data_IF_309883464674
#
_entry.id   IF_309883464674
#
_cell.length_a   1.000
_cell.length_b   1.000
_cell.length_c   1.000
_cell.angle_alpha   90.00
_cell.angle_beta   90.00
_cell.angle_gamma   90.00
#
_symmetry.space_group_name_H-M   'P 1'
#
loop_
_entity.id
_entity.type
_entity.pdbx_description
1 polymer ?
#
# COMPACT_ATOMS: atom_id res chain seq x y z
N UNK A 1 27.55 10.19 16.99
CA UNK A 1 28.23 10.35 16.63
C UNK A 1 29.50 9.59 15.55
N UNK A 2 29.83 8.56 16.65
CA UNK A 2 30.64 7.12 16.44
C UNK A 2 29.88 6.28 16.98
N UNK A 3 28.00 5.63 16.62
CA UNK A 3 27.44 4.53 16.70
C UNK A 3 27.56 3.88 15.21
N UNK A 4 27.83 2.30 15.76
CA UNK A 4 28.80 1.33 15.11
C UNK A 4 27.49 0.61 14.23
N UNK A 5 26.81 0.68 13.33
CA UNK A 5 25.15 -0.07 12.76
C UNK A 5 25.42 -1.20 11.79
N UNK A 6 26.61 -1.77 11.84
CA UNK A 6 27.15 -2.69 10.82
C UNK A 6 26.47 -3.94 11.07
N UNK A 7 25.87 -4.34 12.37
CA UNK A 7 24.68 -5.48 12.72
C UNK A 7 23.08 -4.81 12.31
N UNK A 8 23.20 -3.55 12.27
CA UNK A 8 21.50 -3.09 12.22
C UNK A 8 20.81 -4.10 10.74
N UNK A 9 19.86 -4.54 10.87
CA UNK A 9 19.60 -5.43 9.84
C UNK A 9 17.59 -4.67 9.14
N UNK A 10 17.21 -4.57 10.18
CA UNK A 10 15.91 -4.23 9.86
C UNK A 10 16.03 -2.70 11.37
N UNK A 11 14.75 -1.81 10.31
CA UNK A 11 14.05 -0.98 11.26
C UNK A 11 13.03 -1.19 11.43
N UNK A 12 11.83 -1.10 11.92
CA UNK A 12 10.60 -1.21 11.65
C UNK A 12 10.07 0.35 12.28
N UNK A 13 9.22 0.34 12.01
CA UNK A 13 8.35 1.70 11.97
C UNK A 13 6.82 1.24 12.45
N UNK A 14 6.31 1.89 12.99
CA UNK A 14 4.81 1.77 13.76
C UNK A 14 3.95 2.77 13.32
N UNK A 15 2.18 2.47 12.95
CA UNK A 15 1.58 3.66 12.94
C UNK A 15 1.39 3.55 11.58
N UNK A 16 1.68 4.98 11.22
CA UNK A 16 1.56 5.55 9.52
C UNK A 16 2.81 4.86 8.76
N UNK A 17 2.60 4.36 7.54
CA UNK A 17 3.91 4.13 6.37
C UNK A 17 4.93 5.27 6.49
N UNK A 18 5.85 5.24 6.31
CA UNK A 18 6.77 5.99 6.60
C UNK A 18 6.72 7.20 5.14
N UNK A 19 6.73 8.38 5.01
CA UNK A 19 6.78 9.39 4.08
C UNK A 19 8.05 8.75 3.57
N UNK A 20 8.02 9.59 1.60
CA UNK A 20 9.13 8.76 1.32
C UNK A 20 10.31 9.05 1.60
N UNK A 21 10.38 10.65 1.70
CA UNK A 21 11.97 11.79 2.60
C UNK A 21 12.23 10.51 3.62
N UNK A 22 11.80 10.03 4.17
CA UNK A 22 12.47 9.43 5.51
C UNK A 22 12.30 8.14 4.99
N UNK A 23 12.46 7.45 4.41
CA UNK A 23 12.41 5.87 3.85
C UNK A 23 13.35 6.14 2.86
N UNK A 24 13.85 6.92 2.16
CA UNK A 24 14.89 7.44 1.83
C UNK A 24 16.13 7.96 2.85
N UNK A 25 16.02 8.47 3.51
CA UNK A 25 17.16 9.21 4.62
C UNK A 25 17.57 7.98 5.21
N UNK A 26 16.57 6.80 5.61
CA UNK A 26 16.92 5.95 6.26
C UNK A 26 17.88 4.84 5.22
N UNK A 27 17.63 4.73 4.03
CA UNK A 27 18.27 3.76 3.09
C UNK A 27 19.55 4.72 2.72
N UNK A 28 19.23 5.87 2.47
CA UNK A 28 20.81 6.38 1.72
C UNK A 28 21.36 7.32 2.64
N UNK A 29 21.33 7.52 3.97
CA UNK A 29 22.01 8.14 5.17
C UNK A 29 22.33 7.39 6.12
N UNK A 30 21.70 6.34 6.21
CA UNK A 30 21.85 5.31 7.61
C UNK A 30 22.48 4.17 7.23
N UNK A 31 21.36 3.56 6.17
CA UNK A 31 22.47 2.28 5.87
C UNK A 31 21.41 1.74 4.37
N UNK A 32 22.08 1.44 3.66
CA UNK A 32 21.91 1.16 2.39
C UNK A 32 21.35 -0.64 1.80
N UNK A 33 21.88 -1.25 3.01
CA UNK A 33 21.64 -2.45 3.53
C UNK A 33 20.80 -3.03 4.88
N UNK A 34 19.54 -2.48 4.84
CA UNK A 34 18.80 -2.21 5.78
C UNK A 34 16.96 -2.69 4.85
N UNK A 35 16.53 -3.26 5.59
CA UNK A 35 15.23 -3.68 5.43
C UNK A 35 14.43 -2.48 6.69
N UNK A 36 13.31 -1.79 5.48
CA UNK A 36 12.63 -0.61 6.53
C UNK A 36 11.44 -1.09 6.07
N UNK A 37 10.47 -1.24 7.45
CA UNK A 37 8.70 -1.54 6.68
C UNK A 37 8.25 -0.99 8.26
N UNK A 38 6.69 -0.58 7.56
CA UNK A 38 6.05 -0.16 8.51
C UNK A 38 4.81 -1.23 9.04
N UNK A 39 4.59 -1.77 10.54
CA UNK A 39 3.97 -2.78 10.94
C UNK A 39 2.55 -1.60 11.52
N UNK A 40 1.51 -2.00 11.30
CA UNK A 40 -0.07 -1.36 11.93
C UNK A 40 -0.36 -2.00 13.30
N UNK A 41 -1.00 -1.94 13.89
CA UNK A 41 -1.79 -2.48 14.79
C UNK A 41 -2.28 -1.62 15.62
N UNK A 42 -3.29 -1.77 16.86
CA UNK A 42 -4.24 -1.43 17.55
C UNK A 42 -4.57 -1.93 19.15
N UNK A 43 -4.02 -1.60 19.61
CA UNK A 43 -4.67 -2.09 20.98
C UNK A 43 -5.89 -2.65 21.57
N UNK A 44 -7.05 -2.15 20.70
CA UNK A 44 -7.99 -3.15 20.77
C UNK A 44 -8.12 -4.45 20.17
N UNK A 45 -7.27 -4.65 19.47
CA UNK A 45 -6.94 -6.60 18.79
C UNK A 45 -5.76 -6.73 19.79
N UNK A 46 -5.15 -5.94 20.20
CA UNK A 46 -4.16 -6.78 20.91
C UNK A 46 -3.17 -7.26 20.12
N UNK A 47 -2.69 -6.78 19.45
CA UNK A 47 -1.58 -7.42 17.86
C UNK A 47 -2.00 -6.32 16.49
N UNK A 48 -1.25 -6.68 15.49
CA UNK A 48 -0.86 -6.19 14.64
C UNK A 48 -2.04 -6.77 13.65
N UNK A 49 -2.17 -5.99 12.40
CA UNK A 49 -3.21 -5.79 11.24
C UNK A 49 -2.21 -6.37 10.03
N UNK A 50 -1.24 -5.47 10.15
CA UNK A 50 -0.15 -5.28 9.06
C UNK A 50 1.27 -6.11 9.48
N UNK A 51 1.95 -6.86 8.41
CA UNK A 51 3.20 -7.44 8.72
C UNK A 51 4.64 -7.04 8.10
N UNK A 52 5.59 -7.72 8.26
CA UNK A 52 6.28 -7.80 7.11
C UNK A 52 6.46 -9.49 6.50
N UNK A 53 7.01 -9.89 5.17
CA UNK A 53 7.60 -10.51 4.63
C UNK A 53 9.12 -10.22 3.78
N UNK A 54 9.93 -10.69 4.77
CA UNK A 54 11.52 -10.37 3.88
C UNK A 54 11.83 -10.76 2.88
N UNK A 55 11.10 -11.68 2.45
CA UNK A 55 11.18 -11.95 0.91
C UNK A 55 10.55 -11.35 -0.28
N UNK A 56 9.71 -10.19 0.34
CA UNK A 56 9.39 -9.34 -0.45
C UNK A 56 10.07 -8.10 -0.46
N UNK A 57 9.63 -7.11 -1.77
CA UNK A 57 10.35 -6.14 -1.74
C UNK A 57 9.63 -5.15 -1.07
N UNK A 58 9.73 -4.33 0.22
CA UNK A 58 9.16 -3.08 0.90
C UNK A 58 9.55 -1.71 0.34
N UNK A 59 8.32 -1.07 0.24
CA UNK A 59 8.55 0.36 -0.63
C UNK A 59 7.76 1.55 0.63
N UNK A 60 8.11 2.43 -0.02
CA UNK A 60 8.07 3.91 0.91
C UNK A 60 6.49 3.76 0.76
N UNK A 61 5.62 4.63 2.48
CA UNK A 61 4.04 4.76 2.03
C UNK A 61 3.25 3.31 1.90
N UNK A 62 3.88 2.42 2.18
CA UNK A 62 2.92 1.04 2.25
C UNK A 62 2.71 0.46 3.53
N UNK A 63 2.03 -0.29 3.90
CA UNK A 63 2.12 -1.99 4.40
C UNK A 63 2.22 -2.98 3.54
N UNK A 64 3.22 -3.72 3.94
CA UNK A 64 3.93 -4.94 3.39
C UNK A 64 2.22 -5.66 2.85
N UNK A 65 2.55 -6.26 4.02
CA UNK A 65 1.25 -7.31 3.68
C UNK A 65 0.33 -7.33 5.07
N UNK A 66 -0.78 -8.33 4.96
CA UNK A 66 -1.84 -8.19 6.06
C UNK A 66 -0.92 -8.97 7.03
N UNK A 67 -1.09 -9.05 8.46
CA UNK A 67 -0.48 -10.30 9.54
C UNK A 67 -1.47 -11.07 9.13
N UNK A 68 -0.30 -12.42 9.25
CA UNK A 68 -0.83 -13.95 9.13
C UNK A 68 -2.66 -13.93 9.84
N UNK A 69 -3.37 -14.64 9.51
CA UNK A 69 -4.65 -14.83 10.32
C UNK A 69 -5.57 -13.70 10.37
N UNK A 70 -5.18 -12.77 9.98
CA UNK A 70 -5.68 -11.20 9.46
C UNK A 70 -6.80 -11.35 8.23
N UNK A 71 -7.69 -11.10 8.50
CA UNK A 71 -8.44 -10.77 7.02
C UNK A 71 -8.65 -9.67 6.65
N UNK A 72 -7.47 -8.32 6.60
CA UNK A 72 -7.70 -6.98 5.85
C UNK A 72 -8.55 -7.10 5.07
N UNK A 73 -10.02 -5.71 5.03
CA UNK A 73 -10.27 -5.46 3.83
C UNK A 73 -10.27 -3.86 3.64
N UNK A 74 -10.41 -3.43 2.84
CA UNK A 74 -11.17 -1.46 3.02
C UNK A 74 -11.95 -1.94 2.15
N UNK A 75 -13.06 -1.55 3.20
CA UNK A 75 -14.35 -1.20 2.57
C UNK A 75 -14.60 0.39 2.32
N UNK A 76 -15.12 0.94 0.77
CA UNK A 76 -15.96 1.84 0.86
C UNK A 76 -17.36 2.06 0.21
N UNK A 77 -18.48 2.26 1.12
CA UNK A 77 -19.96 2.05 0.76
C UNK A 77 -20.11 2.95 -0.64
N UNK A 78 -19.10 3.54 -1.60
CA UNK A 78 -19.53 4.15 -2.30
C UNK A 78 -18.69 3.80 -3.55
N UNK A 79 -18.08 2.43 -3.30
CA UNK A 79 -17.23 1.87 -4.21
C UNK A 79 -17.67 0.00 -4.16
N UNK A 80 -18.14 -0.28 -3.58
CA UNK A 80 -18.60 -1.45 -2.76
C UNK A 80 -20.10 -1.79 -3.42
N UNK A 81 -20.77 -0.90 -3.98
CA UNK A 81 -21.65 -1.46 -4.40
C UNK A 81 -21.68 -1.83 -6.42
N UNK A 82 -20.45 -1.57 -6.98
CA UNK A 82 -20.49 -2.06 -7.94
C UNK A 82 -19.91 -3.31 -8.07
N UNK A 83 -21.08 -4.28 -8.33
CA UNK A 83 -21.18 -5.59 -8.67
C UNK A 83 -20.12 -6.46 -8.91
N UNK A 84 -19.50 -5.59 -9.88
CA UNK A 84 -18.75 -6.50 -10.73
C UNK A 84 -17.14 -6.82 -10.10
N UNK A 85 -17.17 -5.39 -9.33
CA UNK A 85 -15.51 -5.37 -8.47
C UNK A 85 -15.56 -6.52 -7.31
N UNK A 86 -14.64 -7.45 -7.97
CA UNK A 86 -14.04 -8.53 -6.75
C UNK A 86 -12.95 -7.81 -5.74
N UNK A 87 -11.99 -7.11 -6.02
CA UNK A 87 -10.82 -6.37 -5.31
C UNK A 87 -10.43 -5.24 -5.95
N UNK A 88 -9.93 -4.39 -4.76
CA UNK A 88 -9.18 -3.20 -5.46
C UNK A 88 -7.88 -3.31 -4.56
N UNK A 89 -6.92 -2.97 -5.53
CA UNK A 89 -5.13 -2.85 -4.71
C UNK A 89 -5.08 -1.43 -5.37
N UNK A 90 -4.52 -0.77 -4.70
CA UNK A 90 -3.54 0.65 -4.54
C UNK A 90 -2.37 0.80 -4.64
N UNK A 91 -1.85 1.00 -5.62
CA UNK A 91 0.07 0.70 -5.33
C UNK A 91 0.43 2.35 -6.24
N UNK A 92 1.48 2.60 -5.25
CA UNK A 92 2.20 3.66 -5.29
C UNK A 92 3.25 3.46 -6.24
N UNK A 93 3.33 3.55 -6.91
CA UNK A 93 5.13 3.34 -7.68
C UNK A 93 5.75 4.81 -7.96
N UNK A 94 6.57 4.89 -7.58
CA UNK A 94 7.65 5.74 -7.91
C UNK A 94 8.27 5.79 -9.43
N UNK A 95 8.17 6.90 -10.20
CA UNK A 95 9.11 6.91 -11.43
C UNK A 95 10.04 8.46 -11.09
N UNK A 96 11.35 8.51 -11.03
CA UNK A 96 11.85 9.32 -11.06
C UNK A 96 11.99 10.48 -9.67
N UNK A 97 10.92 11.36 -10.20
CA UNK A 97 10.62 12.59 -9.05
C UNK A 97 9.26 12.55 -8.99
N UNK A 98 8.21 11.80 -9.08
CA UNK A 98 7.30 11.58 -9.48
C UNK A 98 6.10 10.45 -8.81
N UNK A 99 5.38 10.48 -8.22
CA UNK A 99 4.65 9.25 -7.88
C UNK A 99 3.44 9.09 -8.53
N UNK A 100 3.41 8.09 -9.77
CA UNK A 100 2.43 7.22 -10.26
C UNK A 100 1.29 6.34 -9.39
N UNK A 101 0.44 6.67 -9.14
CA UNK A 101 -0.70 6.01 -8.33
C UNK A 101 -1.42 4.90 -9.73
N UNK A 102 -1.12 3.63 -9.20
CA UNK A 102 -2.19 2.68 -9.89
C UNK A 102 -3.02 1.93 -9.17
N UNK A 103 -4.42 1.83 -9.37
CA UNK A 103 -5.29 0.84 -9.05
C UNK A 103 -5.45 -0.37 -10.00
N UNK A 104 -5.00 -1.29 -9.37
CA UNK A 104 -5.33 -2.51 -10.00
C UNK A 104 -6.99 -3.14 -9.56
N UNK A 105 -7.76 -3.18 -10.08
CA UNK A 105 -9.00 -3.69 -10.09
C UNK A 105 -8.95 -5.20 -10.90
N UNK A 106 -9.19 -6.49 -9.60
CA UNK A 106 -9.73 -7.67 -9.90
C UNK A 106 -11.56 -8.01 -10.43
N UNK A 107 -11.74 -8.18 -11.20
CA UNK A 107 -13.45 -7.96 -11.66
C UNK A 107 -13.99 -9.51 -11.29
N UNK A 108 -15.24 -9.60 -11.02
CA UNK A 108 -15.65 -10.96 -10.65
C UNK A 108 -15.56 -11.81 -12.29
N UNK A 109 -16.20 -13.20 -12.39
CA UNK A 109 -15.75 -13.60 -13.27
C UNK A 109 -17.05 -13.67 -14.40
N UNK A 110 -16.38 -13.50 -15.59
CA UNK A 110 -17.64 -12.48 -16.72
C UNK A 110 -18.22 -11.42 -17.20
N UNK A 111 -17.30 -10.92 -15.88
CA UNK A 111 -17.35 -9.29 -15.92
C UNK A 111 -16.30 -8.51 -17.03
N UNK A 112 -16.85 -7.45 -18.00
CA UNK A 112 -15.60 -6.63 -18.76
C UNK A 112 -15.39 -5.07 -17.46
N UNK A 113 -14.28 -4.59 -17.72
CA UNK A 113 -13.90 -3.45 -17.59
C UNK A 113 -14.96 -2.02 -18.10
N UNK A 114 -16.20 -1.38 -17.73
CA UNK A 114 -16.96 -0.77 -17.55
C UNK A 114 -17.18 0.39 -17.40
N UNK A 115 -17.84 1.15 -17.60
CA UNK A 115 -17.84 3.26 -17.54
C UNK A 115 -18.12 3.17 -15.96
N UNK A 116 -18.76 2.39 -15.53
CA UNK A 116 -18.94 2.51 -14.43
C UNK A 116 -17.83 2.35 -13.31
N UNK A 117 -16.72 1.54 -13.86
CA UNK A 117 -15.01 1.86 -12.97
C UNK A 117 -14.69 3.25 -13.34
N UNK A 118 -14.77 3.65 -14.41
CA UNK A 118 -14.45 5.40 -14.28
C UNK A 118 -14.67 5.39 -13.16
N UNK A 119 -15.97 5.60 -12.31
CA UNK A 119 -16.41 6.27 -10.78
C UNK A 119 -15.93 6.03 -10.13
N UNK A 120 -15.06 4.92 -9.70
CA UNK A 120 -14.15 5.17 -8.76
C UNK A 120 -13.29 5.85 -8.62
N UNK A 121 -12.86 6.72 -9.33
CA UNK A 121 -11.75 7.89 -9.78
C UNK A 121 -12.93 9.05 -9.24
N UNK A 122 -13.84 9.10 -9.50
CA UNK A 122 -14.56 10.14 -9.00
C UNK A 122 -14.99 9.96 -7.74
N UNK A 123 -15.46 9.04 -6.81
CA UNK A 123 -15.51 8.88 -5.26
C UNK A 123 -14.24 8.76 -4.90
N UNK A 124 -13.45 8.47 -5.28
CA UNK A 124 -11.64 8.54 -4.71
C UNK A 124 -11.17 10.18 -4.52
N UNK A 125 -11.88 10.81 -5.55
CA UNK A 125 -11.35 12.08 -5.70
C UNK A 125 -12.61 13.07 -4.64
N UNK A 126 -14.06 12.37 -4.30
CA UNK A 126 -14.43 13.24 -3.42
C UNK A 126 -14.22 12.66 -1.79
N UNK A 127 -13.79 11.24 -1.48
CA UNK A 127 -13.87 11.07 -0.29
C UNK A 127 -11.98 10.99 0.25
N UNK A 128 -11.29 11.05 -0.53
CA UNK A 128 -9.44 11.09 -0.34
C UNK A 128 -9.24 12.38 -0.98
N UNK A 129 -7.74 12.44 0.32
CA UNK A 129 -6.99 13.62 -0.72
C UNK A 129 -7.04 13.51 -2.23
N UNK A 130 -6.41 14.52 -2.57
CA UNK A 130 -5.74 14.43 -4.14
C UNK A 130 -4.36 13.65 -4.08
N UNK A 131 -3.88 13.32 -3.28
CA UNK A 131 -2.58 12.16 -3.62
C UNK A 131 -3.03 11.15 -3.24
N UNK A 132 -4.35 10.63 -3.14
CA UNK A 132 -4.84 9.20 -3.11
C UNK A 132 -5.31 8.83 -4.71
N UNK A 133 -5.80 9.84 -5.41
CA UNK A 133 -6.69 9.34 -6.38
C UNK A 133 -5.61 9.02 -7.41
N UNK A 134 -6.30 7.70 -8.34
CA UNK A 134 -5.36 6.72 -9.11
C UNK A 134 -5.47 7.67 -10.54
N UNK A 135 -4.11 7.46 -10.82
CA UNK A 135 -3.44 8.25 -12.49
C UNK A 135 -4.40 6.90 -13.56
N UNK A 136 -3.98 5.77 -12.87
CA UNK A 136 -4.20 4.73 -13.84
C UNK A 136 -5.35 3.61 -12.99
N UNK A 137 -6.22 3.18 -13.56
CA UNK A 137 -6.78 1.61 -13.22
C UNK A 137 -6.42 0.51 -14.21
N UNK A 138 -5.78 -0.58 -13.68
CA UNK A 138 -5.78 -1.60 -14.34
C UNK A 138 -6.63 -2.66 -13.85
N UNK A 139 -6.82 -3.63 -15.03
CA UNK A 139 -7.85 -4.79 -14.57
C UNK A 139 -6.56 -5.90 -14.61
N UNK A 140 -6.73 -6.80 -14.42
CA UNK A 140 -5.33 -8.04 -13.67
C UNK A 140 -6.92 -8.80 -13.29
N UNK A 141 -5.66 -9.95 -13.87
CA UNK A 141 -6.48 -11.56 -13.75
C UNK A 141 -6.52 -12.02 -12.16
N UNK A 142 -5.11 -11.12 -11.63
CA UNK A 142 -5.56 -11.65 -9.86
C UNK A 142 -4.31 -10.53 -9.14
N UNK A 143 -4.45 -10.10 -7.80
CA UNK A 143 -3.72 -9.26 -7.17
C UNK A 143 -2.72 -9.90 -6.59
N UNK A 144 -1.30 -9.55 -6.78
CA UNK A 144 -0.49 -10.22 -6.12
C UNK A 144 -0.53 -10.32 -4.37
#
# INVERSE_FOLDING_TARGET
PNTNLEHLKIISLSGSPPKPRNYEFLLNRVKKDLFVGCMYGASEGMGTFSAYNLNMPAYACESQIPALGINLQVYDPEVDHIEELKRLHLRLSRQQTDYQKYTFVQLKEGCLFTSELKEIRKISRKNFLLLVVPEVILQVPDIP
#
